data_IF_969151025516
#
_entry.id   IF_969151025516
#
_cell.length_a   1.000
_cell.length_b   1.000
_cell.length_c   1.000
_cell.angle_alpha   90.00
_cell.angle_beta   90.00
_cell.angle_gamma   90.00
#
_symmetry.space_group_name_H-M   'P 1'
#
loop_
_entity.id
_entity.type
_entity.pdbx_description
1 polymer ?
#
# COMPACT_ATOMS: atom_id res chain seq x y z
N UNK A 1 5.04 -2.30 17.91
CA UNK A 1 4.34 -3.81 18.04
C UNK A 1 3.12 -2.23 16.72
N UNK A 2 2.44 -1.42 17.60
CA UNK A 2 1.35 -0.45 17.05
C UNK A 2 1.77 -0.28 15.55
N UNK A 3 3.08 0.57 15.20
CA UNK A 3 3.26 1.29 13.56
C UNK A 3 3.47 -0.52 12.87
N UNK A 4 3.71 -1.22 12.87
CA UNK A 4 4.03 -2.62 12.15
C UNK A 4 2.85 -3.20 11.57
N UNK A 5 2.10 -2.98 12.53
CA UNK A 5 0.41 -3.87 12.95
C UNK A 5 -0.45 -2.68 11.21
N UNK A 6 -0.02 -1.20 12.03
CA UNK A 6 -0.65 -0.47 11.12
C UNK A 6 -0.34 -0.22 9.74
N UNK A 7 1.25 -0.49 9.72
CA UNK A 7 1.91 -0.91 8.29
C UNK A 7 1.03 -2.13 7.43
N UNK A 8 0.82 -3.01 7.75
CA UNK A 8 0.38 -4.37 7.38
C UNK A 8 -1.23 -4.29 7.24
N UNK A 9 -1.98 -3.05 7.94
CA UNK A 9 -3.38 -2.74 7.67
C UNK A 9 -3.31 -2.11 6.79
N UNK A 10 -2.32 -1.09 6.54
CA UNK A 10 -2.21 -0.36 5.22
C UNK A 10 -2.02 -0.86 3.70
N UNK A 11 -0.86 -2.07 3.97
CA UNK A 11 -0.84 -2.64 2.88
C UNK A 11 -2.36 -3.20 2.57
N UNK A 12 -2.53 -4.21 3.04
CA UNK A 12 -3.69 -5.27 3.39
C UNK A 12 -4.79 -4.20 2.17
N UNK A 13 -5.01 -2.51 2.91
CA UNK A 13 -6.06 -2.28 2.22
C UNK A 13 -5.45 -1.69 1.12
N UNK A 14 -4.64 -1.13 0.79
CA UNK A 14 -4.10 -0.79 -0.46
C UNK A 14 -4.37 -2.24 -1.55
N UNK A 15 -3.64 -3.38 -1.35
CA UNK A 15 -3.97 -4.73 -2.01
C UNK A 15 -4.76 -4.84 -2.55
N UNK A 16 -6.50 -4.56 -1.52
CA UNK A 16 -8.11 -4.87 -2.40
C UNK A 16 -8.24 -3.83 -2.90
N UNK A 17 -7.30 -1.98 -2.64
CA UNK A 17 -7.87 -1.27 -3.52
C UNK A 17 -7.58 -1.44 -5.04
N UNK A 18 -6.28 -2.13 -5.26
CA UNK A 18 -5.36 -1.92 -6.29
C UNK A 18 -6.33 -3.38 -6.89
N UNK A 19 -7.01 -4.48 -6.35
CA UNK A 19 -7.90 -5.13 -7.29
C UNK A 19 -8.67 -4.94 -7.32
N UNK A 20 -9.51 -4.14 -6.81
CA UNK A 20 -10.74 -3.45 -7.37
C UNK A 20 -10.54 -2.76 -8.24
N UNK A 21 -9.55 -1.73 -8.46
CA UNK A 21 -9.31 -0.78 -9.29
C UNK A 21 -8.96 -1.83 -10.49
N UNK A 22 -7.74 -2.91 -10.77
CA UNK A 22 -7.46 -3.07 -12.03
C UNK A 22 -8.92 -4.49 -12.54
N UNK A 23 -9.96 -4.33 -11.86
CA UNK A 23 -11.18 -5.42 -11.85
C UNK A 23 -12.31 -4.17 -12.62
N UNK A 24 -11.94 -3.14 -12.14
CA UNK A 24 -12.83 -1.65 -12.83
C UNK A 24 -12.15 -1.41 -13.93
N UNK A 25 -10.90 -1.68 -14.18
CA UNK A 25 -9.88 -1.59 -15.22
C UNK A 25 -10.80 -2.26 -16.70
N UNK A 26 -11.06 -3.48 -16.48
CA UNK A 26 -10.97 -4.59 -17.08
C UNK A 26 -12.17 -4.39 -17.64
N UNK A 27 -13.54 -4.29 -16.67
CA UNK A 27 -14.85 -3.69 -17.13
C UNK A 27 -14.76 -2.75 -17.98
N UNK A 28 -14.40 -1.77 -17.51
CA UNK A 28 -14.22 0.15 -18.02
C UNK A 28 -13.41 -0.42 -19.78
N UNK A 29 -12.59 -0.80 -19.88
CA UNK A 29 -11.60 -1.29 -21.05
C UNK A 29 -13.05 -1.75 -22.04
N UNK A 30 -13.47 -2.72 -21.40
CA UNK A 30 -14.85 -3.76 -22.43
C UNK A 30 -16.12 -2.60 -22.49
N UNK A 31 -15.97 -1.63 -21.89
CA UNK A 31 -17.34 -0.53 -21.99
C UNK A 31 -17.14 0.53 -22.75
N UNK A 32 -15.93 1.03 -22.78
CA UNK A 32 -15.62 2.22 -23.41
C UNK A 32 -16.16 3.07 -22.24
N UNK A 33 -15.14 2.72 -20.82
CA UNK A 33 -15.26 3.60 -19.35
C UNK A 33 -14.06 4.60 -19.77
N UNK A 34 -13.94 5.91 -18.18
CA UNK A 34 -12.98 6.19 -18.29
C UNK A 34 -11.74 5.48 -17.26
N UNK A 35 -11.09 4.71 -18.46
CA UNK A 35 -9.62 4.00 -18.07
C UNK A 35 -8.56 4.63 -17.26
N UNK A 36 -8.17 6.37 -17.94
CA UNK A 36 -7.59 7.05 -16.79
C UNK A 36 -7.63 7.56 -15.74
N UNK A 37 -9.04 7.50 -15.11
CA UNK A 37 -9.49 7.36 -13.75
C UNK A 37 -9.13 6.22 -12.86
N UNK A 38 -9.18 4.49 -13.43
CA UNK A 38 -8.97 3.43 -12.97
C UNK A 38 -7.81 3.55 -12.96
N UNK A 39 -6.68 3.85 -13.74
CA UNK A 39 -5.36 3.92 -14.13
C UNK A 39 -4.71 4.36 -12.65
N UNK A 40 -5.58 5.76 -12.33
CA UNK A 40 -4.99 6.53 -11.35
C UNK A 40 -5.06 6.19 -10.25
N UNK A 41 -6.32 5.20 -9.85
CA UNK A 41 -6.43 4.66 -8.92
C UNK A 41 -5.53 3.64 -8.38
N UNK A 42 -4.83 2.73 -9.27
CA UNK A 42 -3.88 1.96 -9.32
C UNK A 42 -2.64 2.56 -8.76
N UNK A 43 -2.40 3.86 -9.35
CA UNK A 43 -1.60 4.59 -9.04
C UNK A 43 -1.13 4.92 -7.67
N UNK A 44 -2.83 5.58 -7.16
CA UNK A 44 -2.81 5.46 -5.51
C UNK A 44 -2.60 4.47 -4.62
N UNK A 45 -3.16 3.11 -5.74
CA UNK A 45 -3.14 2.30 -4.23
C UNK A 45 -1.59 1.55 -3.90
N UNK A 46 -0.90 1.84 -5.24
CA UNK A 46 0.68 1.65 -5.33
C UNK A 46 1.19 2.67 -4.37
N UNK A 47 1.11 3.20 -4.46
CA UNK A 47 1.96 4.11 -3.50
C UNK A 47 1.52 4.45 -2.04
N UNK A 48 0.21 3.99 -2.11
CA UNK A 48 0.08 3.60 -0.26
C UNK A 48 0.60 2.53 -0.11
N UNK A 49 0.72 1.40 -0.70
CA UNK A 49 1.44 0.08 -0.56
C UNK A 49 3.01 0.46 0.18
N UNK A 50 3.51 1.29 -1.07
CA UNK A 50 5.21 1.80 -0.56
C UNK A 50 5.43 2.76 0.21
N UNK A 51 4.05 3.45 0.49
CA UNK A 51 4.40 4.44 1.90
C UNK A 51 4.11 3.17 3.34
N UNK A 52 3.24 2.52 3.00
CA UNK A 52 2.91 1.55 4.40
C UNK A 52 4.75 0.55 4.48
N UNK A 53 4.97 0.21 3.36
CA UNK A 53 5.95 -0.89 3.48
C UNK A 53 7.02 0.55 4.20
N UNK A 54 7.61 1.59 3.82
CA UNK A 54 8.42 2.70 4.40
C UNK A 54 8.20 3.00 5.68
N UNK A 55 6.94 2.76 6.09
CA UNK A 55 6.56 3.06 7.63
C UNK A 55 6.89 1.53 8.63
N UNK A 56 6.77 0.56 8.02
CA UNK A 56 6.89 -0.73 8.56
C UNK A 56 8.81 -1.16 8.70
N UNK A 57 8.88 -0.80 7.45
CA UNK A 57 10.84 -0.49 7.50
C UNK A 57 12.11 0.52 8.65
N UNK A 58 10.76 1.74 9.03
CA UNK A 58 11.32 2.62 9.68
C UNK A 58 11.20 2.17 11.27
N UNK A 59 9.85 1.05 11.53
CA UNK A 59 9.68 1.41 12.35
C UNK A 59 10.76 0.08 13.40
N UNK A 60 11.15 -0.87 12.33
CA UNK A 60 12.15 -1.91 12.55
C UNK A 60 13.45 -1.13 12.74
N UNK A 61 13.90 -0.46 11.81
CA UNK A 61 15.18 0.02 12.04
C UNK A 61 15.29 0.55 13.23
N UNK A 62 14.33 1.54 13.92
CA UNK A 62 13.79 2.25 15.47
C UNK A 62 14.28 1.13 16.28
N UNK A 63 13.47 -0.16 16.06
CA UNK A 63 13.35 -0.93 17.39
C UNK A 63 14.97 -1.52 17.17
N UNK A 64 16.15 -1.94 15.90
CA UNK A 64 17.02 -2.75 15.83
C UNK A 64 17.65 -1.38 16.85
N UNK A 65 18.13 -0.51 16.33
CA UNK A 65 18.75 1.02 17.11
C UNK A 65 18.88 0.68 18.35
N UNK A 66 17.55 0.69 19.30
CA UNK A 66 17.20 0.78 20.53
C UNK A 66 17.72 -0.61 21.51
N UNK A 67 17.41 -2.21 20.70
CA UNK A 67 18.18 -3.24 20.74
C UNK A 67 19.96 -2.92 20.56
N UNK A 68 20.02 -2.14 19.91
CA UNK A 68 22.03 -1.58 19.77
C UNK A 68 22.59 -0.89 20.85
N UNK A 69 21.66 0.13 21.03
CA UNK A 69 21.93 1.50 22.36
C UNK A 69 21.76 0.55 23.65
N UNK A 70 21.17 -0.93 24.12
CA UNK A 70 21.32 -1.58 24.94
C UNK A 70 21.83 -2.40 25.07
N UNK A 71 22.64 -3.15 24.06
CA UNK A 71 24.12 -4.38 24.04
C UNK A 71 24.90 -3.51 24.39
#
# INVERSE_FOLDING_TARGET
MSAISSAYSGVYAANQRFEAAAANTVRDASSGGDIVSDVVGQIESRTAFEASISVAKTADEMMGRLLDIKA
#
